data_IF_718657759131
#
_entry.id   IF_718657759131
#
_cell.length_a   1.000
_cell.length_b   1.000
_cell.length_c   1.000
_cell.angle_alpha   90.00
_cell.angle_beta   90.00
_cell.angle_gamma   90.00
#
_symmetry.space_group_name_H-M   'P 1'
#
loop_
_entity.id
_entity.type
_entity.pdbx_description
1 polymer ?
#
# COMPACT_ATOMS: atom_id res chain seq x y z
N UNK A 1 -12.89 -83.80 -8.41
CA UNK A 1 -12.77 -82.29 -9.07
C UNK A 1 -11.31 -81.88 -9.15
N UNK A 2 -11.24 -81.36 -10.14
CA UNK A 2 -9.55 -80.91 -10.95
C UNK A 2 -9.84 -79.51 -10.50
N UNK A 3 -8.73 -78.49 -9.66
CA UNK A 3 -8.46 -77.46 -9.51
C UNK A 3 -8.41 -76.41 -10.88
N UNK A 4 -9.44 -75.34 -10.57
CA UNK A 4 -9.49 -74.50 -11.58
C UNK A 4 -8.03 -73.78 -11.92
N UNK A 5 -7.47 -73.41 -12.52
CA UNK A 5 -6.20 -72.59 -13.22
C UNK A 5 -6.19 -71.30 -12.47
N UNK A 6 -5.69 -71.11 -11.56
CA UNK A 6 -5.75 -69.60 -11.30
C UNK A 6 -5.19 -68.34 -12.62
N UNK A 7 -5.55 -67.46 -12.35
CA UNK A 7 -6.09 -66.14 -13.50
C UNK A 7 -4.51 -65.87 -13.75
N UNK A 8 -3.61 -65.73 -14.47
CA UNK A 8 -2.24 -64.92 -14.47
C UNK A 8 -2.67 -63.39 -14.67
N UNK A 9 -2.26 -62.83 -13.33
CA UNK A 9 -2.96 -60.94 -13.40
C UNK A 9 -1.24 -60.24 -14.53
N UNK A 10 -2.01 -60.19 -15.79
CA UNK A 10 -0.83 -59.72 -16.85
C UNK A 10 -0.33 -58.17 -15.97
N UNK A 11 0.92 -58.31 -15.48
CA UNK A 11 1.40 -57.04 -15.08
C UNK A 11 1.54 -56.22 -15.61
N UNK A 12 0.47 -54.85 -15.30
CA UNK A 12 0.21 -53.66 -16.24
C UNK A 12 1.66 -53.17 -16.00
N UNK A 13 2.00 -52.70 -16.98
CA UNK A 13 3.36 -52.03 -17.68
C UNK A 13 2.66 -50.35 -17.79
N UNK A 14 2.24 -49.16 -17.34
CA UNK A 14 1.90 -48.16 -18.22
C UNK A 14 2.96 -47.93 -19.01
N UNK A 15 2.52 -48.01 -20.36
CA UNK A 15 3.39 -47.24 -21.55
C UNK A 15 3.33 -45.84 -21.40
N UNK A 16 4.17 -45.38 -20.89
CA UNK A 16 4.48 -44.42 -20.86
C UNK A 16 4.80 -43.43 -22.39
N UNK A 17 3.77 -42.74 -22.60
CA UNK A 17 4.15 -41.90 -23.92
C UNK A 17 5.74 -41.39 -23.81
N UNK A 18 6.35 -41.66 -24.70
CA UNK A 18 7.78 -40.30 -25.14
C UNK A 18 6.95 -39.10 -25.40
N UNK A 19 7.56 -38.21 -24.32
CA UNK A 19 7.26 -36.84 -24.12
C UNK A 19 7.34 -35.91 -25.52
N UNK A 20 6.46 -35.47 -26.00
CA UNK A 20 6.08 -34.50 -27.27
C UNK A 20 7.10 -33.95 -27.04
N UNK A 21 7.83 -33.41 -28.56
CA UNK A 21 9.08 -32.22 -28.29
C UNK A 21 8.51 -31.25 -27.73
N UNK A 22 6.93 -30.60 -28.10
CA UNK A 22 6.15 -29.62 -27.56
C UNK A 22 6.05 -29.67 -26.43
N UNK A 23 5.84 -30.46 -25.61
CA UNK A 23 5.92 -30.99 -23.90
C UNK A 23 7.06 -30.51 -23.64
N UNK A 24 8.61 -31.07 -24.07
CA UNK A 24 9.67 -30.40 -23.74
C UNK A 24 10.17 -29.15 -23.95
N UNK A 25 9.69 -28.60 -24.69
CA UNK A 25 9.63 -26.98 -25.11
C UNK A 25 8.59 -26.56 -23.54
N UNK A 26 7.77 -26.84 -23.78
CA UNK A 26 6.54 -25.99 -22.82
C UNK A 26 7.16 -26.32 -21.05
N UNK A 27 7.72 -27.15 -20.81
CA UNK A 27 8.67 -27.23 -19.11
C UNK A 27 9.85 -26.91 -19.21
N UNK A 28 10.19 -26.51 -20.26
CA UNK A 28 11.23 -25.55 -20.28
C UNK A 28 10.81 -24.06 -20.11
N UNK A 29 10.51 -23.90 -21.31
CA UNK A 29 9.44 -22.20 -21.37
C UNK A 29 8.90 -21.54 -20.09
N UNK A 30 7.87 -22.52 -20.01
CA UNK A 30 7.02 -22.25 -18.90
C UNK A 30 7.10 -21.94 -18.01
N UNK A 31 8.48 -22.42 -16.91
CA UNK A 31 8.86 -22.12 -16.06
C UNK A 31 9.77 -20.57 -15.59
N UNK A 32 10.26 -20.25 -17.07
CA UNK A 32 11.07 -19.16 -17.16
C UNK A 32 9.94 -17.70 -17.77
N UNK A 33 9.03 -18.44 -18.36
CA UNK A 33 7.61 -17.14 -18.72
C UNK A 33 7.13 -16.89 -17.29
N UNK A 34 7.02 -17.80 -16.39
CA UNK A 34 6.23 -17.62 -15.27
C UNK A 34 7.46 -16.66 -14.05
N UNK A 35 8.58 -16.99 -14.31
CA UNK A 35 9.54 -16.35 -13.58
C UNK A 35 10.02 -14.77 -14.25
N UNK A 36 9.98 -14.87 -15.73
CA UNK A 36 10.17 -13.30 -16.21
C UNK A 36 8.63 -12.45 -15.72
N UNK A 37 7.44 -13.01 -15.99
CA UNK A 37 6.20 -12.17 -15.26
C UNK A 37 6.27 -12.45 -13.41
N UNK A 38 6.85 -13.24 -12.49
CA UNK A 38 6.95 -12.77 -11.44
C UNK A 38 8.09 -11.83 -11.47
N UNK A 39 9.06 -11.32 -12.37
CA UNK A 39 10.54 -10.49 -12.36
C UNK A 39 9.64 -9.16 -12.30
N UNK A 40 8.50 -9.06 -13.64
CA UNK A 40 7.78 -7.76 -14.37
C UNK A 40 7.13 -7.79 -13.03
N UNK A 41 6.01 -8.64 -12.69
CA UNK A 41 5.00 -8.17 -11.27
C UNK A 41 5.57 -7.76 -10.49
N UNK A 42 6.77 -8.51 -9.17
CA UNK A 42 7.41 -8.10 -8.27
C UNK A 42 8.60 -6.87 -8.43
N UNK A 43 9.45 -6.91 -9.62
CA UNK A 43 10.19 -6.09 -10.17
C UNK A 43 9.54 -4.76 -9.94
N UNK A 44 8.13 -4.64 -10.81
CA UNK A 44 8.18 -2.73 -10.84
C UNK A 44 7.17 -2.48 -9.43
N UNK A 45 6.74 -3.56 -8.77
CA UNK A 45 6.59 -3.36 -7.42
C UNK A 45 7.79 -3.04 -6.37
N UNK A 46 8.90 -3.63 -6.63
CA UNK A 46 10.11 -3.15 -5.83
C UNK A 46 10.28 -1.84 -6.11
N UNK A 47 10.61 -1.97 -7.58
CA UNK A 47 11.11 -0.60 -7.88
C UNK A 47 10.25 1.12 -7.01
N UNK A 48 9.18 0.80 -7.67
CA UNK A 48 8.10 1.38 -6.68
C UNK A 48 8.37 1.54 -5.37
N UNK A 49 8.38 0.56 -4.93
CA UNK A 49 8.88 0.66 -3.46
C UNK A 49 10.13 1.18 -2.80
N UNK A 50 11.08 0.72 -3.50
CA UNK A 50 12.55 1.05 -3.23
C UNK A 50 12.64 2.76 -3.59
N UNK A 51 11.59 3.28 -4.53
CA UNK A 51 11.81 4.83 -4.75
C UNK A 51 11.97 5.65 -3.92
N UNK A 52 11.11 5.26 -3.08
CA UNK A 52 10.86 6.74 -1.47
C UNK A 52 12.06 6.26 -0.86
N UNK A 53 13.16 5.02 -0.45
CA UNK A 53 13.96 5.17 0.10
C UNK A 53 15.02 5.31 -1.12
N UNK A 54 15.57 5.57 -1.75
CA UNK A 54 16.18 5.82 -2.90
C UNK A 54 16.14 7.34 -2.51
N UNK A 55 14.70 8.33 -2.85
CA UNK A 55 14.47 9.51 -2.26
C UNK A 55 14.50 10.50 -1.42
N UNK A 56 14.44 9.35 -0.20
CA UNK A 56 14.49 9.69 1.00
C UNK A 56 16.27 9.89 1.67
N UNK A 57 16.60 8.67 0.99
CA UNK A 57 18.29 8.73 0.86
C UNK A 57 19.12 9.30 0.53
N UNK A 58 18.84 10.15 -0.86
CA UNK A 58 19.61 10.80 -1.41
C UNK A 58 19.36 12.71 -1.02
N UNK A 59 18.12 12.66 -0.65
CA UNK A 59 17.97 14.24 0.08
C UNK A 59 18.55 14.05 1.81
N UNK A 60 18.76 12.83 2.37
CA UNK A 60 19.24 12.69 3.93
C UNK A 60 20.66 12.49 3.48
N UNK A 61 21.36 12.29 2.29
CA UNK A 61 23.29 12.29 2.48
C UNK A 61 23.32 14.10 1.69
N UNK A 62 22.47 14.76 1.32
CA UNK A 62 22.55 15.98 0.64
C UNK A 62 22.32 16.93 2.12
N UNK A 63 21.76 16.71 2.60
CA UNK A 63 20.94 17.75 3.92
C UNK A 63 21.20 17.28 5.65
N UNK A 64 21.56 16.01 5.40
CA UNK A 64 21.87 15.21 6.85
C UNK A 64 21.08 14.92 7.70
N UNK A 65 21.23 14.89 9.23
CA UNK A 65 20.74 15.03 10.02
C UNK A 65 19.15 15.68 10.29
N UNK A 66 19.33 16.89 9.79
CA UNK A 66 17.93 17.77 9.51
C UNK A 66 17.00 17.29 8.96
N UNK A 67 17.35 16.64 7.88
CA UNK A 67 16.48 16.23 6.82
C UNK A 67 15.70 14.91 7.59
N UNK A 68 16.51 13.82 7.93
CA UNK A 68 15.90 12.90 8.65
C UNK A 68 14.96 13.24 9.86
N UNK A 69 15.50 13.94 10.85
CA UNK A 69 14.63 14.73 11.91
C UNK A 69 13.21 15.18 11.17
N UNK A 70 12.96 16.32 10.60
CA UNK A 70 11.99 16.86 9.74
C UNK A 70 10.96 15.77 8.76
N UNK A 71 11.82 14.46 8.40
CA UNK A 71 10.92 13.68 7.57
C UNK A 71 10.44 12.37 8.79
N UNK A 72 10.98 12.25 9.98
CA UNK A 72 10.08 11.22 11.06
C UNK A 72 9.42 12.75 11.62
N UNK A 73 9.29 13.88 11.88
CA UNK A 73 8.42 14.83 12.23
C UNK A 73 7.14 14.82 11.28
N UNK A 74 7.30 14.86 9.95
CA UNK A 74 6.07 14.42 9.30
C UNK A 74 5.16 13.05 9.61
N UNK A 75 6.10 11.86 9.34
CA UNK A 75 5.41 10.55 9.51
C UNK A 75 4.66 10.88 11.06
N UNK A 76 5.22 11.31 12.18
CA UNK A 76 4.12 11.95 13.67
C UNK A 76 3.25 12.19 13.82
N UNK A 77 3.72 13.51 12.42
CA UNK A 77 1.95 14.17 12.33
C UNK A 77 0.56 13.56 11.28
N UNK A 78 1.48 12.73 9.94
CA UNK A 78 0.61 11.19 9.66
C UNK A 78 0.12 10.49 10.39
N UNK A 79 0.89 9.59 11.39
CA UNK A 79 0.55 8.42 12.31
C UNK A 79 -0.61 9.43 13.31
N UNK A 80 -0.54 10.38 14.21
CA UNK A 80 -1.46 11.37 15.16
C UNK A 80 -2.75 11.51 13.71
N UNK A 81 -2.73 11.47 12.78
CA UNK A 81 -3.78 11.60 11.91
C UNK A 81 -4.54 10.72 12.54
N UNK A 82 -4.15 9.15 12.20
CA UNK A 82 -5.26 7.85 12.23
C UNK A 82 -4.91 7.63 14.18
N UNK A 83 -4.61 8.30 14.48
CA UNK A 83 -5.03 7.99 16.30
C UNK A 83 -5.60 8.83 16.73
N UNK A 84 -5.81 10.60 15.89
CA UNK A 84 -6.96 11.26 16.66
C UNK A 84 -8.17 10.71 16.03
N UNK A 85 -8.37 10.46 14.69
CA UNK A 85 -9.44 9.55 13.82
C UNK A 85 -10.01 8.85 14.69
N UNK A 86 -9.62 7.83 14.97
CA UNK A 86 -10.08 6.45 15.95
C UNK A 86 -9.96 6.77 17.40
N UNK A 87 -9.46 7.92 17.76
CA UNK A 87 -9.85 8.32 19.44
C UNK A 87 -11.32 9.28 19.23
N UNK A 88 -11.36 10.16 18.27
CA UNK A 88 -12.94 10.68 17.54
C UNK A 88 -13.85 9.76 17.79
N UNK A 89 -13.94 8.98 17.11
CA UNK A 89 -14.63 7.80 17.00
C UNK A 89 -14.99 6.78 17.88
N UNK A 90 -13.93 7.18 19.24
CA UNK A 90 -14.77 6.06 20.44
C UNK A 90 -13.99 4.84 20.21
N UNK A 91 -12.82 4.67 19.62
CA UNK A 91 -12.03 3.80 19.54
C UNK A 91 -11.07 3.96 20.70
N UNK A 92 -10.24 2.26 21.05
CA UNK A 92 -9.44 2.77 21.95
C UNK A 92 -7.98 2.25 21.32
N UNK A 93 -7.33 2.89 20.46
CA UNK A 93 -6.66 2.76 19.61
C UNK A 93 -5.19 2.37 20.83
N UNK A 94 -4.40 1.53 20.16
CA UNK A 94 -3.50 0.93 20.93
C UNK A 94 -2.28 2.23 21.02
N UNK A 95 -1.13 2.44 21.78
CA UNK A 95 -0.28 3.45 21.41
C UNK A 95 0.63 3.34 20.22
N UNK A 96 0.24 4.48 19.79
CA UNK A 96 1.06 4.84 18.10
C UNK A 96 2.74 4.06 18.36
N UNK A 97 3.05 2.33 17.98
CA UNK A 97 4.25 1.98 17.60
C UNK A 97 4.58 2.63 16.59
N UNK A 98 5.33 3.77 16.75
CA UNK A 98 6.29 3.86 16.09
C UNK A 98 6.80 2.88 14.19
N UNK A 99 6.31 2.60 14.08
CA UNK A 99 6.58 1.51 12.30
C UNK A 99 6.18 2.58 11.30
N UNK A 100 6.81 3.22 10.93
CA UNK A 100 6.70 3.80 9.64
C UNK A 100 6.22 2.86 7.95
N UNK A 101 5.24 3.01 7.66
CA UNK A 101 4.45 2.35 6.50
C UNK A 101 3.75 1.13 6.92
N UNK A 102 3.48 0.73 8.18
CA UNK A 102 2.63 -0.02 8.88
C UNK A 102 1.08 0.65 9.17
N UNK A 103 0.87 1.39 8.59
CA UNK A 103 -0.41 2.32 8.59
C UNK A 103 -1.50 1.91 9.54
N UNK A 104 -1.90 2.77 10.35
CA UNK A 104 -3.12 2.22 11.08
C UNK A 104 -2.97 0.59 11.70
N UNK A 105 -2.26 -0.22 12.01
CA UNK A 105 -2.81 -1.14 12.95
C UNK A 105 -2.81 -0.34 14.12
N UNK A 106 -4.19 0.62 14.04
CA UNK A 106 -4.70 -0.11 15.59
C UNK A 106 -5.47 -1.23 15.52
N UNK A 107 -4.54 -2.03 16.46
CA UNK A 107 -5.28 -3.09 16.61
C UNK A 107 -6.60 -2.63 17.42
N UNK A 108 -7.79 -2.57 16.53
CA UNK A 108 -9.09 -2.72 17.04
C UNK A 108 -9.01 -4.00 18.33
N UNK A 109 -8.61 -4.36 19.55
CA UNK A 109 -9.24 -4.96 20.40
C UNK A 109 -10.67 -5.11 20.75
N UNK A 110 -11.18 -5.98 20.54
CA UNK A 110 -12.37 -6.14 20.12
C UNK A 110 -13.82 -5.59 19.98
N UNK A 111 -13.15 -4.65 18.76
CA UNK A 111 -15.00 -3.83 17.99
C UNK A 111 -14.95 -4.65 16.62
N UNK A 112 -16.02 -4.38 16.77
CA UNK A 112 -16.95 -5.09 14.89
C UNK A 112 -16.54 -4.19 13.82
N UNK A 113 -15.69 -5.01 12.53
CA UNK A 113 -15.62 -4.45 11.54
C UNK A 113 -16.29 -3.50 10.89
N UNK A 114 -16.40 -2.21 11.37
CA UNK A 114 -17.02 -0.85 10.25
C UNK A 114 -16.39 -0.63 9.45
N UNK A 115 -16.92 -0.63 7.70
CA UNK A 115 -16.00 -0.28 6.63
C UNK A 115 -15.94 1.02 6.64
N UNK A 116 -17.29 2.09 7.10
CA UNK A 116 -16.77 3.72 6.78
C UNK A 116 -15.76 4.22 7.85
N UNK A 117 -16.33 3.37 9.16
CA UNK A 117 -14.90 4.09 10.29
C UNK A 117 -13.67 3.81 9.81
N UNK A 118 -13.83 2.29 9.43
CA UNK A 118 -12.15 2.16 8.73
C UNK A 118 -11.92 2.76 7.95
N UNK A 119 -12.20 3.18 6.75
CA UNK A 119 -11.42 4.14 5.41
C UNK A 119 -11.56 5.67 6.49
N UNK A 120 -12.11 6.09 7.15
CA UNK A 120 -12.09 7.76 7.48
C UNK A 120 -10.73 7.92 8.70
N UNK A 121 -10.37 6.52 9.10
CA UNK A 121 -9.17 6.24 9.98
C UNK A 121 -7.75 5.97 8.87
N UNK A 122 -7.86 5.02 8.12
CA UNK A 122 -7.06 4.86 7.24
C UNK A 122 -7.51 6.46 6.37
N UNK A 123 -7.97 6.95 5.78
CA UNK A 123 -7.76 8.68 5.32
C UNK A 123 -7.27 9.80 6.05
N UNK A 124 -7.65 9.23 7.58
CA UNK A 124 -6.68 10.63 8.15
C UNK A 124 -5.33 10.99 7.95
N UNK A 125 -4.61 9.81 8.42
CA UNK A 125 -3.55 10.29 8.30
C UNK A 125 -2.81 10.57 7.10
N UNK A 126 -3.06 10.18 6.20
CA UNK A 126 -2.92 11.08 4.60
C UNK A 126 -3.11 12.34 4.50
N UNK A 127 -4.16 12.67 4.95
CA UNK A 127 -4.68 13.85 5.23
C UNK A 127 -3.99 14.51 5.94
N UNK A 128 -3.39 14.03 7.61
CA UNK A 128 -2.79 14.89 8.41
C UNK A 128 -1.55 15.52 7.85
N UNK A 129 -0.74 14.21 7.63
CA UNK A 129 0.87 14.21 6.26
C UNK A 129 0.50 15.52 5.47
N UNK A 130 -0.33 14.84 4.79
CA UNK A 130 -0.61 16.34 3.50
C UNK A 130 -0.50 17.26 3.92
N UNK A 131 -1.04 17.86 4.67
CA UNK A 131 -1.73 19.56 5.44
C UNK A 131 -0.06 19.67 5.96
N UNK A 132 0.94 18.81 6.76
CA UNK A 132 1.78 19.26 7.77
C UNK A 132 2.82 19.79 6.08
N UNK A 133 2.72 18.31 5.16
CA UNK A 133 3.65 18.93 3.91
C UNK A 133 3.63 19.95 3.19
N UNK A 134 2.25 20.18 3.38
CA UNK A 134 1.57 21.65 2.49
C UNK A 134 2.39 22.78 3.30
N UNK A 135 1.85 22.70 4.46
CA UNK A 135 2.60 23.74 5.23
C UNK A 135 4.04 23.97 5.34
N UNK A 136 4.47 22.90 5.55
CA UNK A 136 6.43 22.88 5.15
C UNK A 136 6.65 23.53 3.87
N UNK A 137 5.56 22.98 2.79
CA UNK A 137 6.12 23.64 1.36
C UNK A 137 5.61 25.19 1.43
N UNK A 138 4.66 25.82 1.77
CA UNK A 138 4.33 26.91 1.87
C UNK A 138 5.29 27.76 2.64
N UNK A 139 5.93 27.49 3.89
CA UNK A 139 7.09 27.82 4.57
C UNK A 139 8.40 27.98 3.60
N UNK A 140 8.50 26.74 2.88
CA UNK A 140 9.96 26.60 2.08
C UNK A 140 10.12 27.69 0.92
N UNK A 141 8.58 27.94 0.39
CA UNK A 141 8.32 28.68 -0.77
C UNK A 141 8.39 30.34 -0.15
N UNK A 142 8.43 30.36 0.90
CA UNK A 142 8.19 32.00 2.01
C UNK A 142 9.52 32.01 1.95
N UNK A 143 10.38 31.15 2.30
CA UNK A 143 11.79 31.37 2.92
C UNK A 143 12.72 30.96 1.89
N UNK A 144 12.57 30.82 0.64
CA UNK A 144 13.67 30.36 -0.48
C UNK A 144 14.16 29.19 -0.23
N UNK A 145 13.33 28.18 1.35
CA UNK A 145 14.59 27.48 1.33
C UNK A 145 14.21 25.89 0.62
N UNK A 146 15.55 25.60 0.06
CA UNK A 146 15.26 24.14 -0.89
C UNK A 146 14.99 23.26 0.06
N UNK A 147 15.78 23.31 1.67
CA UNK A 147 15.51 22.00 2.52
C UNK A 147 13.89 21.58 2.70
N UNK A 148 13.57 22.88 2.84
CA UNK A 148 11.95 23.15 3.20
C UNK A 148 10.96 22.31 2.35
N UNK A 149 11.69 22.46 0.86
CA UNK A 149 10.83 22.39 -0.25
C UNK A 149 11.29 21.12 -0.73
N UNK A 150 12.90 20.14 -0.15
CA UNK A 150 12.21 18.81 -0.64
C UNK A 150 12.05 18.39 0.39
N UNK A 151 11.90 18.71 1.79
CA UNK A 151 11.22 17.88 2.94
C UNK A 151 9.54 17.75 2.43
N UNK A 152 8.73 18.44 2.31
CA UNK A 152 7.58 18.67 1.81
C UNK A 152 7.48 17.76 0.67
N UNK A 153 8.26 17.71 -0.54
CA UNK A 153 8.44 17.44 -1.66
C UNK A 153 7.99 15.63 -0.87
N UNK A 154 9.17 15.02 0.05
CA UNK A 154 9.53 14.00 0.38
C UNK A 154 8.20 13.39 1.36
N UNK A 155 7.51 14.61 2.01
CA UNK A 155 6.34 14.04 2.23
C UNK A 155 4.99 13.93 1.82
N UNK A 156 5.15 15.07 0.68
CA UNK A 156 3.53 14.30 -0.22
C UNK A 156 4.23 13.09 -0.84
N UNK A 157 5.24 12.79 -1.16
CA UNK A 157 5.92 11.33 -1.89
C UNK A 157 5.41 10.25 -0.57
N UNK A 158 5.77 10.26 0.59
CA UNK A 158 5.47 9.44 1.80
C UNK A 158 3.60 9.43 1.91
N UNK A 159 2.52 10.12 1.72
CA UNK A 159 1.51 10.29 1.82
C UNK A 159 0.93 9.38 0.88
N UNK A 160 1.58 9.95 -0.66
CA UNK A 160 1.05 8.94 -1.77
C UNK A 160 1.69 7.88 -1.59
N UNK A 161 2.53 7.24 -1.45
CA UNK A 161 2.94 6.32 -1.03
C UNK A 161 2.15 4.82 -0.18
N UNK A 162 1.55 5.87 0.99
CA UNK A 162 0.70 5.39 2.10
C UNK A 162 -0.55 4.70 1.24
N UNK A 163 -1.26 6.02 0.15
CA UNK A 163 -2.74 5.87 -0.31
C UNK A 163 -2.18 4.56 -1.10
N UNK A 164 -1.11 3.66 -1.76
CA UNK A 164 -1.21 2.36 -2.63
C UNK A 164 -1.92 1.14 -2.15
N UNK A 165 -2.70 1.29 -2.91
CA UNK A 165 -4.77 0.00 -2.57
C UNK A 165 -3.71 -1.93 -2.39
N UNK A 166 -2.35 -1.61 -1.39
CA UNK A 166 -1.73 -2.61 -0.97
C UNK A 166 -1.28 -2.45 -0.05
N UNK A 167 -1.96 -3.54 1.19
CA UNK A 167 -1.12 -3.64 2.61
C UNK A 167 0.42 -4.14 2.62
N UNK A 168 1.09 -3.42 3.64
CA UNK A 168 0.54 -2.32 4.69
C UNK A 168 -0.33 -1.31 4.79
N UNK A 169 -0.16 -0.54 3.52
CA UNK A 169 0.00 0.86 3.19
C UNK A 169 -1.67 1.06 3.78
N UNK A 170 -2.21 2.32 3.78
CA UNK A 170 -3.47 3.11 4.21
C UNK A 170 -4.31 2.86 3.21
N UNK A 171 -3.88 2.75 1.84
CA UNK A 171 -4.82 2.93 0.35
C UNK A 171 -4.87 1.53 0.66
N UNK A 172 -4.28 0.31 1.27
CA UNK A 172 -5.05 -1.16 1.36
C UNK A 172 -6.26 -1.03 2.01
N UNK A 173 -6.02 -0.79 2.90
CA UNK A 173 -7.33 -0.73 4.12
C UNK A 173 -8.00 0.65 3.68
N UNK A 174 -7.90 1.59 2.88
CA UNK A 174 -9.41 2.37 2.11
C UNK A 174 -9.78 1.59 0.99
N UNK A 175 -9.13 0.55 -0.13
CA UNK A 175 -9.66 -0.06 -0.80
C UNK A 175 -10.68 -1.31 -0.44
N UNK A 176 -9.97 -1.84 0.63
CA UNK A 176 -10.46 -3.02 1.80
C UNK A 176 -12.20 -2.50 2.18
N UNK A 177 -11.79 -1.32 2.68
CA UNK A 177 -13.60 -0.57 2.84
C UNK A 177 -14.01 -0.19 2.08
N UNK A 178 -13.88 0.37 0.74
CA UNK A 178 -14.59 0.84 -0.57
C UNK A 178 -15.34 -0.75 -0.85
N UNK A 179 -14.61 -1.86 -0.96
CA UNK A 179 -15.30 -3.12 -1.19
C UNK A 179 -15.83 -3.43 -0.71
N UNK A 180 -15.74 -3.54 0.81
CA UNK A 180 -16.75 -4.02 2.27
C UNK A 180 -18.08 -2.69 1.86
N UNK A 181 -18.09 -1.62 1.48
CA UNK A 181 -19.09 -0.90 1.38
C UNK A 181 -19.79 -1.04 0.49
N UNK A 182 -19.13 -1.99 -0.89
CA UNK A 182 -20.10 -2.07 -2.01
C UNK A 182 -20.56 -3.46 -2.46
N UNK A 183 -19.91 -4.14 -2.32
CA UNK A 183 -20.21 -5.69 -1.95
C UNK A 183 -20.78 -6.27 -0.14
N UNK A 184 -21.37 -5.63 0.87
CA UNK A 184 -21.49 -6.20 1.91
C UNK A 184 -20.22 -6.80 2.19
N UNK A 185 -20.33 -6.88 3.74
CA UNK A 185 -19.38 -7.87 4.71
C UNK A 185 -20.30 -9.13 4.63
N UNK A 186 -19.62 -10.03 4.43
CA UNK A 186 -20.13 -11.94 4.73
C UNK A 186 -20.98 -11.73 6.02
N UNK A 187 -21.13 -11.34 6.91
CA UNK A 187 -21.59 -11.88 8.40
C UNK A 187 -22.43 -11.05 9.03
N UNK A 188 -22.63 -9.55 8.76
CA UNK A 188 -23.48 -9.28 9.10
C UNK A 188 -23.81 -7.69 8.20
N UNK A 189 -23.73 -7.18 7.24
CA UNK A 189 -24.25 -5.76 6.79
C UNK A 189 -25.42 -5.87 6.20
N UNK A 190 -26.07 -4.48 6.54
CA UNK A 190 -26.93 -3.92 6.13
C UNK A 190 -26.18 -3.05 5.10
N UNK A 191 -26.83 -3.48 3.59
CA UNK A 191 -26.11 -2.46 2.57
C UNK A 191 -26.26 -1.00 3.35
N UNK A 192 -24.74 -0.88 2.87
CA UNK A 192 -24.16 0.82 3.10
C UNK A 192 -25.30 1.55 1.87
N UNK A 193 -25.54 2.94 2.19
CA UNK A 193 -26.71 3.46 1.55
C UNK A 193 -25.42 4.22 0.56
N UNK A 194 -25.63 4.73 -1.02
CA UNK A 194 -25.26 4.76 -1.73
C UNK A 194 -24.09 6.01 -1.56
N UNK A 195 -24.72 6.99 -1.16
CA UNK A 195 -23.82 8.16 -0.58
C UNK A 195 -22.52 7.88 -0.41
N UNK A 196 -22.75 6.54 0.63
CA UNK A 196 -21.25 6.79 1.68
C UNK A 196 -20.45 5.64 0.54
N UNK A 197 -20.88 4.83 -0.57
CA UNK A 197 -19.95 4.49 -1.12
C UNK A 197 -19.25 5.52 -2.47
N UNK A 198 -20.20 6.10 -3.08
CA UNK A 198 -19.66 7.87 -3.65
C UNK A 198 -19.03 8.48 -2.95
N UNK A 199 -19.21 8.84 -1.55
CA UNK A 199 -18.44 9.38 -0.82
C UNK A 199 -16.46 8.75 -0.94
N UNK A 200 -17.15 7.26 -0.54
CA UNK A 200 -15.95 6.85 -0.34
C UNK A 200 -14.58 6.93 -1.67
N UNK A 201 -15.65 6.68 -2.57
CA UNK A 201 -14.44 7.10 -4.16
C UNK A 201 -14.01 8.47 -3.97
N UNK A 202 -14.71 9.35 -3.61
CA UNK A 202 -14.43 11.01 -4.00
C UNK A 202 -13.67 11.07 -2.63
N UNK A 203 -13.52 10.51 -1.46
CA UNK A 203 -12.37 11.08 -0.60
C UNK A 203 -11.10 10.72 -0.89
N UNK A 204 -10.92 9.49 -1.00
CA UNK A 204 -9.91 8.72 -2.07
C UNK A 204 -9.36 9.30 -2.59
N UNK A 205 -9.85 9.15 -4.13
CA UNK A 205 -9.81 9.69 -5.48
C UNK A 205 -9.25 11.38 -5.18
N UNK A 206 -9.99 12.46 -4.64
CA UNK A 206 -9.85 13.46 -4.12
C UNK A 206 -8.37 13.81 -2.99
N UNK A 207 -8.08 13.13 -2.27
CA UNK A 207 -6.47 12.73 -1.51
C UNK A 207 -5.65 12.31 -2.51
N UNK A 208 -5.78 11.23 -2.88
CA UNK A 208 -4.73 11.06 -3.93
C UNK A 208 -4.56 12.13 -5.13
N UNK A 209 -5.40 13.12 -5.78
CA UNK A 209 -5.23 14.06 -6.58
C UNK A 209 -5.28 15.30 -6.21
N UNK A 210 -4.89 15.40 -4.95
CA UNK A 210 -4.51 16.77 -4.16
C UNK A 210 -2.96 16.75 -4.04
N UNK A 211 -2.75 15.67 -3.22
CA UNK A 211 -1.07 14.94 -2.70
C UNK A 211 -0.14 15.10 -3.74
N UNK A 212 -0.92 14.44 -5.08
CA UNK A 212 0.00 14.03 -6.77
C UNK A 212 0.14 15.52 -7.26
N UNK A 213 -0.93 16.72 -6.69
CA UNK A 213 -0.89 18.17 -7.50
C UNK A 213 0.25 18.64 -6.44
N UNK A 214 0.09 19.11 -5.16
CA UNK A 214 0.97 19.25 -4.55
C UNK A 214 2.39 18.52 -4.46
N UNK A 215 2.40 17.62 -5.09
CA UNK A 215 3.67 16.69 -4.96
C UNK A 215 4.46 17.11 -6.60
N UNK A 216 3.52 17.60 -7.16
CA UNK A 216 4.18 18.07 -8.60
C UNK A 216 4.22 19.75 -8.41
N UNK A 217 4.23 20.11 -7.79
CA UNK A 217 4.07 21.93 -7.58
C UNK A 217 5.30 21.76 -6.94
N UNK A 218 5.78 20.91 -6.13
CA UNK A 218 6.85 21.20 -5.17
C UNK A 218 8.30 20.41 -5.69
N UNK A 219 8.34 19.88 -6.97
CA UNK A 219 9.01 19.68 -7.18
C UNK A 219 10.11 20.33 -7.96
N UNK A 220 11.38 20.48 -6.89
CA UNK A 220 12.61 21.49 -7.51
C UNK A 220 13.40 20.70 -8.76
N UNK A 221 13.32 21.60 -9.89
CA UNK A 221 14.00 21.23 -11.11
C UNK A 221 15.47 21.33 -10.57
N UNK A 222 15.66 19.96 -11.24
CA UNK A 222 17.61 19.13 -11.18
C UNK A 222 18.35 20.48 -11.15
N UNK A 223 18.12 21.41 -12.41
CA UNK A 223 19.21 22.21 -12.67
C UNK A 223 19.71 23.17 -11.69
N UNK A 224 18.99 23.34 -10.60
CA UNK A 224 18.80 23.65 -9.14
C UNK A 224 19.22 23.36 -7.67
N UNK A 225 19.75 21.86 -8.05
CA UNK A 225 20.53 21.12 -7.16
C UNK A 225 21.94 21.43 -6.77
#
# INVERSE_FOLDING_TARGET
MEPRPEPEFQQYSPIKAAPTWREVVRRIFAPLVALGFLLVKFGAFAIKFFGIFISVGGYALIFGFKFAVGFVLLILVHELGHFIEASRQGLKPSLPVFIPFLGAYVAMKNAPFDPWRNLLVSAAGPFAGGLAALGVWIAGEATDSRFLIALAYTGFLLNLFNLVPIRPFDGGFIWRSIKALRLGHREHARWAPAWRVAASVVVYGGLIGALALAMYASHLPQDRL
#
